data_IF_406674094609
#
_entry.id   IF_406674094609
#
_cell.length_a   1.000
_cell.length_b   1.000
_cell.length_c   1.000
_cell.angle_alpha   90.00
_cell.angle_beta   90.00
_cell.angle_gamma   90.00
#
_symmetry.space_group_name_H-M   'P 1'
#
loop_
_entity.id
_entity.type
_entity.pdbx_description
1 polymer ?
#
# COMPACT_ATOMS: atom_id res chain seq x y z
N UNK A 1 18.92 11.63 24.88
CA UNK A 1 18.20 13.06 24.00
C UNK A 1 16.90 12.49 23.70
N UNK A 2 15.75 12.16 24.04
CA UNK A 2 14.61 11.84 24.05
C UNK A 2 13.83 13.13 22.96
N UNK A 3 13.81 12.60 22.08
CA UNK A 3 12.83 13.48 20.98
C UNK A 3 11.45 13.28 21.14
N UNK A 4 10.85 14.09 21.81
CA UNK A 4 9.02 14.06 22.15
C UNK A 4 8.25 14.77 20.24
N UNK A 5 7.86 13.99 19.64
CA UNK A 5 7.50 14.56 18.44
C UNK A 5 5.84 14.65 19.58
N UNK A 6 5.27 15.66 19.74
CA UNK A 6 3.85 16.10 19.67
C UNK A 6 3.49 16.16 18.48
N UNK A 7 2.88 15.43 18.08
CA UNK A 7 1.24 15.79 17.14
C UNK A 7 0.29 15.93 17.95
N UNK A 8 -0.23 17.33 17.22
CA UNK A 8 -1.28 17.91 17.58
C UNK A 8 -2.42 17.10 17.07
N UNK A 9 -3.21 16.44 17.55
CA UNK A 9 -4.98 15.88 17.34
C UNK A 9 -5.82 17.08 17.50
N UNK A 10 -6.15 17.05 16.38
CA UNK A 10 -7.26 17.77 16.53
C UNK A 10 -8.74 16.94 17.17
N UNK A 11 -9.03 17.78 18.62
CA UNK A 11 -9.91 17.56 19.53
C UNK A 11 -11.01 17.27 18.90
N UNK A 12 -12.08 16.62 18.50
CA UNK A 12 -13.63 16.52 18.07
C UNK A 12 -13.70 15.88 16.67
N UNK A 13 -14.44 14.32 16.99
CA UNK A 13 -15.70 13.80 16.25
C UNK A 13 -15.74 12.53 16.94
N UNK A 14 -16.44 11.86 17.84
CA UNK A 14 -17.56 10.82 18.32
C UNK A 14 -17.29 10.02 17.11
N UNK A 15 -17.39 8.67 17.16
CA UNK A 15 -17.60 7.56 16.88
C UNK A 15 -18.38 7.88 14.96
N UNK A 16 -16.79 6.86 14.82
CA UNK A 16 -16.97 5.78 13.29
C UNK A 16 -15.64 5.07 13.58
N UNK A 17 -15.22 4.17 13.86
CA UNK A 17 -14.24 3.88 13.57
C UNK A 17 -14.63 2.76 12.94
N UNK A 18 -14.55 3.49 11.65
CA UNK A 18 -14.31 2.56 9.97
C UNK A 18 -13.33 1.95 10.05
N UNK A 19 -13.44 0.66 10.60
CA UNK A 19 -12.62 -0.29 10.25
C UNK A 19 -11.77 0.08 8.98
N UNK A 20 -10.59 0.19 9.29
CA UNK A 20 -10.03 1.01 7.99
C UNK A 20 -9.10 -1.00 7.24
N UNK A 21 -9.62 -0.97 5.81
CA UNK A 21 -9.79 -1.82 4.84
C UNK A 21 -8.24 -1.75 4.54
N UNK A 22 -7.80 -2.80 4.59
CA UNK A 22 -6.44 -2.67 3.11
C UNK A 22 -6.66 -2.81 1.94
N UNK A 23 -5.77 -2.18 1.32
CA UNK A 23 -5.97 -1.58 -0.02
C UNK A 23 -4.68 -2.12 -1.09
N UNK A 24 -5.18 -2.82 -1.66
CA UNK A 24 -4.25 -3.49 -2.86
C UNK A 24 -4.13 -2.89 -3.83
N UNK A 25 -3.15 -2.19 -4.32
CA UNK A 25 -3.73 -1.50 -6.17
C UNK A 25 -3.16 -2.03 -7.37
N UNK A 26 -3.30 -3.04 -8.14
CA UNK A 26 -3.13 -3.28 -9.16
C UNK A 26 -2.90 -2.18 -10.66
N UNK A 27 -1.95 -1.61 -10.71
CA UNK A 27 -1.66 -0.90 -11.67
C UNK A 27 -0.84 -1.36 -13.04
N UNK A 28 -1.77 -1.17 -14.04
CA UNK A 28 -1.87 -1.31 -15.53
C UNK A 28 -0.90 -0.12 -16.26
N UNK A 29 -0.03 -0.03 -17.16
CA UNK A 29 0.14 0.76 -17.84
C UNK A 29 0.45 0.43 -19.48
N UNK A 30 -0.54 0.66 -19.75
CA UNK A 30 -1.13 -0.01 -21.11
C UNK A 30 -0.87 1.26 -22.56
N UNK A 31 -0.23 0.52 -23.92
CA UNK A 31 0.53 0.96 -24.64
C UNK A 31 -1.70 2.56 -25.67
N UNK A 32 -2.40 2.41 -25.48
CA UNK A 32 -3.70 2.65 -25.39
C UNK A 32 -4.51 2.39 -24.55
N UNK A 33 -5.14 3.24 -24.71
CA UNK A 33 -6.61 3.46 -24.27
C UNK A 33 -7.59 2.26 -24.24
N UNK A 34 -7.68 1.71 -25.51
CA UNK A 34 -8.68 0.82 -26.09
C UNK A 34 -8.54 -0.63 -25.78
N UNK A 35 -7.44 -1.23 -24.92
CA UNK A 35 -7.02 -2.48 -24.62
C UNK A 35 -6.79 -2.16 -23.24
N UNK A 36 -7.85 -3.30 -22.26
CA UNK A 36 -7.53 -3.74 -21.16
C UNK A 36 -6.61 -4.47 -20.80
N UNK A 37 -5.49 -4.18 -19.51
CA UNK A 37 -5.07 -5.34 -19.32
C UNK A 37 -5.37 -6.82 -18.75
N UNK A 38 -5.54 -7.76 -19.42
CA UNK A 38 -6.24 -8.99 -18.83
C UNK A 38 -5.41 -9.09 -18.12
N UNK A 39 -4.03 -9.56 -17.79
CA UNK A 39 -3.40 -10.10 -16.80
C UNK A 39 -4.04 -9.07 -15.47
N UNK A 40 -4.21 -8.32 -15.17
CA UNK A 40 -4.41 -7.42 -13.71
C UNK A 40 -6.19 -7.78 -13.43
N UNK A 41 -6.86 -8.05 -14.46
CA UNK A 41 -7.96 -8.66 -14.23
C UNK A 41 -8.00 -10.37 -13.63
N UNK A 42 -7.44 -10.96 -14.45
CA UNK A 42 -7.41 -12.48 -14.33
C UNK A 42 -6.24 -12.77 -12.76
N UNK A 43 -5.50 -11.56 -12.34
CA UNK A 43 -4.85 -11.81 -11.10
C UNK A 43 -6.04 -11.17 -9.97
N UNK A 44 -7.00 -10.67 -10.17
CA UNK A 44 -8.02 -9.93 -9.35
C UNK A 44 -9.10 -11.13 -9.20
N UNK A 45 -9.54 -11.60 -10.25
CA UNK A 45 -10.31 -12.59 -10.25
C UNK A 45 -9.63 -13.59 -9.49
N UNK A 46 -8.78 -14.25 -9.86
CA UNK A 46 -8.30 -15.62 -8.82
C UNK A 46 -7.39 -14.93 -7.44
N UNK A 47 -7.87 -13.83 -7.15
CA UNK A 47 -7.20 -13.56 -5.92
C UNK A 47 -8.61 -13.64 -4.93
N UNK A 48 -9.48 -13.89 -5.62
CA UNK A 48 -11.26 -13.27 -4.89
C UNK A 48 -10.70 -11.89 -3.73
N UNK A 49 -10.01 -11.54 -3.33
CA UNK A 49 -9.98 -10.68 -2.30
C UNK A 49 -10.66 -9.13 -2.91
N UNK A 50 -11.45 -9.08 -1.89
CA UNK A 50 -12.16 -7.58 -2.22
C UNK A 50 -11.31 -6.61 -2.20
N UNK A 51 -9.71 -6.06 -1.51
CA UNK A 51 -9.24 -5.20 -1.16
C UNK A 51 -8.02 -4.84 -2.51
N UNK A 52 -8.75 -5.55 -3.53
CA UNK A 52 -7.99 -5.48 -4.63
C UNK A 52 -8.54 -4.27 -5.71
N UNK A 53 -8.14 -3.41 -5.85
CA UNK A 53 -8.30 -2.49 -6.64
C UNK A 53 -7.59 -2.75 -7.74
N UNK A 54 -7.88 -2.40 -9.49
CA UNK A 54 -7.55 -1.86 -10.48
C UNK A 54 -6.98 -0.87 -11.08
N UNK A 55 -6.14 -0.74 -11.38
CA UNK A 55 -5.72 1.12 -11.85
C UNK A 55 -5.29 0.90 -13.23
N UNK A 56 -5.94 1.68 -14.28
CA UNK A 56 -5.40 1.45 -15.32
C UNK A 56 -4.98 2.53 -16.39
N UNK A 57 -3.98 2.93 -16.35
CA UNK A 57 -3.16 4.25 -17.31
C UNK A 57 -2.97 3.44 -18.14
N UNK A 58 -2.41 4.57 -19.19
CA UNK A 58 -1.45 4.43 -20.38
C UNK A 58 -0.16 5.33 -20.33
N UNK A 59 0.67 4.83 -21.46
CA UNK A 59 1.81 5.52 -21.36
C UNK A 59 1.67 6.76 -22.09
N UNK A 60 0.55 7.32 -22.37
CA UNK A 60 0.52 8.98 -23.09
C UNK A 60 -0.22 9.88 -21.70
N UNK A 61 -0.40 9.25 -20.68
CA UNK A 61 -0.73 9.96 -19.91
C UNK A 61 0.42 10.66 -19.17
N UNK A 62 0.90 11.94 -18.61
CA UNK A 62 1.42 12.51 -17.86
C UNK A 62 1.95 11.52 -16.34
N UNK A 63 3.29 11.25 -16.08
CA UNK A 63 3.86 10.10 -15.27
C UNK A 63 3.46 11.01 -13.78
N UNK A 64 2.94 12.50 -13.84
CA UNK A 64 2.81 13.02 -12.46
C UNK A 64 1.29 13.16 -12.03
N UNK A 65 0.49 12.65 -13.09
CA UNK A 65 -1.11 12.51 -13.19
C UNK A 65 -1.40 11.03 -13.00
N UNK A 66 -0.64 9.95 -12.97
CA UNK A 66 -0.39 8.28 -12.51
C UNK A 66 0.09 8.75 -10.82
N UNK A 67 1.47 9.53 -10.97
CA UNK A 67 1.73 9.33 -9.18
C UNK A 67 0.93 9.77 -8.60
N UNK A 68 0.36 10.79 -8.76
CA UNK A 68 -1.11 11.52 -7.87
C UNK A 68 -2.26 10.48 -7.85
N UNK A 69 -2.87 9.65 -8.62
CA UNK A 69 -3.54 8.94 -8.62
C UNK A 69 -3.30 7.89 -7.72
N UNK A 70 -2.51 7.30 -8.25
CA UNK A 70 -1.64 6.25 -7.13
C UNK A 70 -1.59 6.69 -5.31
N UNK A 71 -0.78 7.97 -5.34
CA UNK A 71 -0.68 8.46 -3.90
C UNK A 71 -2.13 8.81 -3.34
N UNK A 72 -2.67 9.76 -4.43
CA UNK A 72 -4.30 9.51 -3.51
C UNK A 72 -5.40 8.71 -3.12
N UNK A 73 -4.75 7.48 -4.09
CA UNK A 73 -5.64 6.11 -3.64
C UNK A 73 -5.16 5.11 -2.23
N UNK A 74 -3.98 5.84 -1.63
CA UNK A 74 -3.22 5.49 -0.77
C UNK A 74 -3.32 3.88 -0.47
N UNK A 75 -2.56 3.40 -1.25
CA UNK A 75 -2.95 1.84 -1.40
C UNK A 75 -1.68 1.48 -0.45
N UNK A 76 -2.20 0.02 0.35
CA UNK A 76 -1.05 -0.19 0.98
C UNK A 76 -0.09 -1.63 0.67
N UNK A 77 -0.34 -1.36 -0.64
CA UNK A 77 0.37 -2.84 -1.60
C UNK A 77 0.03 -2.00 -3.28
N UNK A 78 1.38 -1.84 -3.51
CA UNK A 78 1.38 -1.90 -5.12
C UNK A 78 1.97 -2.35 -5.77
N UNK A 79 1.28 -3.12 -6.73
CA UNK A 79 1.35 -4.38 -7.89
C UNK A 79 1.37 -3.65 -9.31
N UNK A 80 2.78 -3.46 -9.82
CA UNK A 80 2.68 -3.29 -11.28
C UNK A 80 2.75 -4.25 -12.40
N UNK A 81 2.06 -4.36 -13.24
CA UNK A 81 2.71 -4.62 -14.74
C UNK A 81 3.52 -4.35 -15.35
N UNK A 82 4.70 -4.78 -15.85
CA UNK A 82 5.27 -4.87 -16.77
C UNK A 82 5.44 -5.57 -17.88
N UNK A 83 5.91 -4.72 -19.09
CA UNK A 83 6.06 -5.28 -20.70
C UNK A 83 7.11 -4.73 -21.29
N UNK A 84 7.56 -4.93 -22.35
CA UNK A 84 8.73 -4.50 -22.90
C UNK A 84 7.86 -2.58 -23.41
N UNK A 85 7.16 -2.02 -23.63
CA UNK A 85 6.49 -1.16 -24.21
C UNK A 85 6.36 -0.05 -22.86
N UNK A 86 6.67 -0.87 -21.44
CA UNK A 86 5.74 0.37 -20.40
C UNK A 86 7.42 0.47 -19.49
N UNK A 87 8.52 -0.90 -19.77
CA UNK A 87 9.29 -1.29 -18.42
C UNK A 87 9.99 0.25 -17.85
N UNK A 88 10.39 1.30 -19.09
CA UNK A 88 11.73 1.87 -18.51
C UNK A 88 10.26 3.44 -17.56
N UNK A 89 9.10 3.60 -18.35
CA UNK A 89 8.07 4.44 -17.58
C UNK A 89 7.80 3.86 -16.07
N UNK A 90 7.73 2.48 -16.49
CA UNK A 90 7.21 1.74 -14.79
C UNK A 90 8.80 1.95 -13.70
N UNK A 91 9.44 1.66 -14.27
CA UNK A 91 10.61 1.83 -13.54
C UNK A 91 11.01 3.55 -13.11
N UNK A 92 10.60 4.42 -13.78
CA UNK A 92 10.40 6.13 -12.79
C UNK A 92 9.05 6.11 -12.18
N UNK A 93 8.03 5.86 -12.47
CA UNK A 93 7.15 5.79 -11.61
C UNK A 93 7.18 5.04 -9.69
N UNK A 94 8.00 3.85 -10.40
CA UNK A 94 8.22 2.97 -8.50
C UNK A 94 9.15 3.79 -8.14
N UNK A 95 10.65 4.45 -8.57
CA UNK A 95 11.42 5.20 -8.35
C UNK A 95 10.58 6.67 -7.42
N UNK A 96 10.10 7.22 -8.11
CA UNK A 96 9.19 8.54 -7.60
C UNK A 96 8.70 7.85 -6.66
N UNK A 97 7.54 6.79 -6.37
CA UNK A 97 6.40 6.29 -5.25
C UNK A 97 7.65 5.95 -4.41
N UNK A 98 8.36 5.57 -4.71
CA UNK A 98 9.76 4.95 -3.40
C UNK A 98 10.05 5.80 -2.84
N UNK A 99 10.09 7.09 -3.14
CA UNK A 99 10.67 8.14 -2.45
C UNK A 99 9.53 8.60 -1.81
N UNK A 100 8.28 8.84 -2.03
CA UNK A 100 7.32 9.37 -1.78
C UNK A 100 6.32 8.61 -0.60
N UNK A 101 6.69 7.07 -0.75
CA UNK A 101 6.21 6.03 0.67
C UNK A 101 7.30 4.77 0.67
N UNK A 102 7.74 5.20 1.47
CA UNK A 102 9.34 3.91 1.40
C UNK A 102 8.72 2.64 2.16
N UNK A 103 8.01 3.11 2.65
CA UNK A 103 7.07 1.58 3.60
C UNK A 103 6.36 0.85 3.09
N UNK A 104 5.67 1.24 1.71
CA UNK A 104 4.89 0.56 1.04
C UNK A 104 5.33 -0.55 0.06
N UNK A 105 5.22 -1.78 0.09
CA UNK A 105 5.80 -2.26 -0.64
C UNK A 105 5.08 -2.74 -1.82
N UNK A 106 6.50 -2.37 -2.99
CA UNK A 106 6.03 -2.58 -4.59
C UNK A 106 6.45 -3.50 -4.69
N UNK A 107 5.35 -4.05 -5.77
CA UNK A 107 5.62 -5.52 -6.58
C UNK A 107 5.97 -5.79 -8.00
N UNK A 108 6.42 -5.87 -8.46
CA UNK A 108 6.78 -6.17 -10.30
C UNK A 108 6.16 -7.20 -10.80
N UNK A 109 5.17 -7.34 -11.74
CA UNK A 109 5.10 -9.13 -12.45
C UNK A 109 4.57 -8.73 -13.87
N UNK A 110 4.92 -9.66 -14.52
CA UNK A 110 4.82 -9.06 -16.14
C UNK A 110 6.13 -10.22 -16.74
N UNK A 111 6.04 -10.05 -18.65
CA UNK A 111 7.10 -10.50 -18.87
C UNK A 111 8.35 -10.25 -18.31
N UNK A 112 8.56 -9.27 -18.91
CA UNK A 112 9.82 -8.31 -18.87
C UNK A 112 10.47 -8.18 -17.47
N UNK A 113 9.92 -8.30 -16.67
CA UNK A 113 10.96 -8.37 -15.23
C UNK A 113 11.14 -9.62 -14.97
N UNK A 114 10.24 -10.73 -15.36
CA UNK A 114 10.29 -12.37 -14.79
C UNK A 114 12.16 -13.11 -15.26
N UNK A 115 12.36 -13.11 -16.27
CA UNK A 115 13.29 -12.90 -16.69
C UNK A 115 14.35 -13.34 -16.01
N UNK A 116 14.74 -11.85 -15.35
CA UNK A 116 16.02 -11.01 -15.00
C UNK A 116 15.60 -10.33 -13.52
N UNK A 117 14.78 -11.51 -13.15
CA UNK A 117 13.90 -10.54 -11.68
C UNK A 117 15.22 -10.21 -10.40
N UNK A 118 16.13 -10.89 -10.63
CA UNK A 118 17.54 -9.99 -9.83
C UNK A 118 17.91 -9.06 -9.85
N UNK A 119 18.63 -9.03 -11.29
CA UNK A 119 18.83 -7.65 -12.24
C UNK A 119 17.88 -6.30 -11.39
N UNK A 120 16.63 -6.54 -11.70
CA UNK A 120 15.73 -5.91 -11.55
C UNK A 120 15.71 -5.65 -10.20
N UNK A 121 15.76 -6.31 -9.04
CA UNK A 121 15.53 -6.16 -7.73
C UNK A 121 17.62 -4.94 -7.16
N UNK A 122 18.28 -5.57 -8.10
CA UNK A 122 19.54 -4.84 -7.83
C UNK A 122 19.15 -3.38 -8.10
N UNK A 123 18.46 -3.22 -9.28
CA UNK A 123 18.79 -1.70 -9.63
C UNK A 123 17.66 -0.95 -9.21
N UNK A 124 16.44 -1.66 -8.23
CA UNK A 124 14.77 -0.70 -8.03
C UNK A 124 15.23 -1.23 -6.47
N UNK A 125 16.10 -1.12 -5.59
CA UNK A 125 15.77 -1.26 -4.34
C UNK A 125 14.58 -0.83 -3.45
N UNK A 126 14.14 -0.16 -3.83
CA UNK A 126 12.23 0.30 -3.51
C UNK A 126 11.48 -0.85 -3.89
N UNK A 127 11.91 -2.00 -4.28
CA UNK A 127 11.09 -3.01 -4.96
C UNK A 127 11.33 -3.96 -4.04
N UNK A 128 10.05 -4.56 -3.52
CA UNK A 128 10.14 -6.10 -2.53
C UNK A 128 10.40 -6.97 -3.05
N UNK A 129 9.41 -7.16 -3.94
CA UNK A 129 9.60 -8.38 -4.74
C UNK A 129 9.23 -8.45 -6.74
N UNK A 130 9.64 -9.52 -7.06
CA UNK A 130 9.24 -9.94 -8.74
C UNK A 130 8.23 -11.19 -8.56
N UNK A 131 6.75 -10.83 -9.17
CA UNK A 131 6.49 -12.24 -9.42
C UNK A 131 6.91 -12.63 -10.73
N UNK A 132 6.96 -13.90 -11.03
CA UNK A 132 7.67 -14.71 -11.53
C UNK A 132 6.47 -15.99 -12.88
N UNK A 133 6.55 -15.85 -14.10
CA UNK A 133 5.33 -16.37 -14.61
C UNK A 133 4.15 -16.10 -14.69
N UNK A 134 3.55 -16.86 -14.57
CA UNK A 134 2.01 -16.83 -14.28
C UNK A 134 1.75 -16.44 -12.84
N UNK A 135 0.93 -15.07 -12.85
CA UNK A 135 1.58 -14.27 -11.42
C UNK A 135 0.10 -15.03 -10.43
N UNK A 136 -0.82 -15.52 -10.74
CA UNK A 136 -1.94 -15.43 -10.25
C UNK A 136 -2.35 -16.06 -8.81
N UNK A 137 -1.42 -17.44 -8.94
CA UNK A 137 -0.81 -18.25 -7.64
C UNK A 137 0.02 -16.86 -6.26
N UNK A 138 0.83 -17.05 -7.05
CA UNK A 138 1.75 -15.82 -6.07
C UNK A 138 0.86 -14.42 -5.95
N UNK A 139 0.28 -13.98 -6.79
CA UNK A 139 -0.32 -12.74 -6.13
C UNK A 139 -1.47 -13.31 -5.07
N UNK A 140 -2.08 -14.40 -5.37
CA UNK A 140 -3.10 -14.57 -4.12
C UNK A 140 -2.72 -15.17 -2.65
N UNK A 141 -1.04 -15.57 -2.87
CA UNK A 141 -0.35 -16.02 -1.37
C UNK A 141 0.40 -14.54 -0.80
N UNK A 142 0.42 -13.31 -2.33
CA UNK A 142 1.12 -12.34 -1.60
C UNK A 142 -0.29 -11.50 -0.76
N UNK A 143 -1.57 -11.58 -1.32
CA UNK A 143 -2.38 -11.03 -0.81
C UNK A 143 -2.64 -11.66 0.77
N UNK A 144 -3.03 -12.23 1.07
CA UNK A 144 -3.32 -13.23 2.17
C UNK A 144 -1.86 -12.66 3.22
N UNK A 145 -0.40 -13.09 2.55
CA UNK A 145 0.10 -12.57 3.54
C UNK A 145 0.53 -10.98 4.09
N UNK A 146 -0.33 -10.30 3.21
CA UNK A 146 0.06 -8.79 3.68
C UNK A 146 -1.29 -9.10 4.59
N UNK A 147 -2.52 -9.27 3.95
CA UNK A 147 -3.83 -9.42 5.55
C UNK A 147 -3.40 -9.80 6.53
N UNK A 148 -2.88 -11.06 6.53
CA UNK A 148 -2.45 -11.02 7.71
C UNK A 148 -1.53 -10.66 8.75
N UNK A 149 -0.39 -9.62 8.13
CA UNK A 149 0.34 -8.92 8.84
C UNK A 149 -0.72 -7.42 9.22
N UNK A 150 -1.86 -6.74 8.32
CA UNK A 150 -2.10 -5.88 8.61
C UNK A 150 -3.13 -6.18 9.99
N UNK A 151 -4.15 -7.09 10.03
CA UNK A 151 -4.52 -7.64 10.97
C UNK A 151 -3.91 -8.06 12.25
N UNK A 152 -3.04 -8.37 12.17
CA UNK A 152 -1.68 -8.21 13.48
C UNK A 152 -1.87 -6.76 13.85
N UNK A 153 -1.32 -5.88 13.01
CA UNK A 153 -1.33 -4.46 13.21
C UNK A 153 -2.13 -4.02 13.96
N UNK A 154 -3.62 -3.85 13.20
CA UNK A 154 -4.68 -3.22 14.00
C UNK A 154 -5.08 -3.81 15.32
N UNK A 155 -4.91 -5.41 15.20
CA UNK A 155 -5.25 -5.83 16.59
C UNK A 155 -4.12 -5.36 17.96
N UNK A 156 -2.79 -5.05 17.77
CA UNK A 156 -1.57 -4.24 18.95
C UNK A 156 -2.72 -2.85 18.55
N UNK A 157 -2.67 -2.18 17.58
CA UNK A 157 -2.97 -0.74 18.43
C UNK A 157 -3.97 -1.35 18.71
N UNK A 158 -5.44 -1.64 18.63
CA UNK A 158 -6.38 -2.35 19.56
C UNK A 158 -6.36 -2.39 20.91
N UNK A 159 -5.22 -3.18 21.22
CA UNK A 159 -5.35 -3.12 22.82
C UNK A 159 -4.53 -2.33 23.38
N UNK A 160 -4.01 -0.95 23.23
CA UNK A 160 -3.27 0.28 23.73
C UNK A 160 -4.38 0.88 24.17
N UNK A 161 -5.51 1.05 23.27
CA UNK A 161 -6.49 2.40 23.64
C UNK A 161 -7.43 1.60 24.71
N UNK A 162 -7.13 0.52 25.12
CA UNK A 162 -8.32 -0.37 26.46
C UNK A 162 -7.17 -0.66 27.46
N UNK A 163 -6.07 0.09 27.15
CA UNK A 163 -5.60 -0.14 28.71
C UNK A 163 -4.67 1.29 29.72
N UNK A 164 -5.26 2.01 28.96
CA UNK A 164 -5.40 3.31 29.52
C UNK A 164 -6.41 3.50 30.78
N UNK A 165 -5.62 3.06 32.12
CA UNK A 165 -6.33 3.16 33.14
C UNK A 165 -6.18 5.04 33.76
N UNK A 166 -7.29 5.21 33.73
CA UNK A 166 -7.26 6.68 34.11
C UNK A 166 -7.54 6.81 35.84
N UNK A 167 -6.55 6.15 36.29
CA UNK A 167 -6.49 6.27 37.46
C UNK A 167 -5.56 7.62 38.57
N UNK A 168 -5.10 8.10 37.33
CA UNK A 168 -4.76 9.79 37.54
C UNK A 168 -5.84 10.72 38.12
N UNK A 169 -7.29 10.56 37.81
CA UNK A 169 -7.74 11.73 37.96
C UNK A 169 -8.90 11.46 39.46
N UNK A 170 -8.24 10.47 40.58
CA UNK A 170 -9.40 10.85 41.56
C UNK A 170 -7.89 11.25 42.81
N UNK A 171 -7.12 12.68 42.49
CA UNK A 171 -6.68 13.13 43.80
C UNK A 171 -6.54 14.66 43.53
N UNK A 172 -7.26 14.86 43.01
CA UNK A 172 -7.78 16.50 43.76
C UNK A 172 -9.06 17.07 43.88
N UNK A 173 -9.41 16.56 45.28
CA UNK A 173 -10.56 17.26 46.29
C UNK A 173 -10.26 17.01 47.61
N UNK A 174 -9.20 17.26 48.06
CA UNK A 174 -9.16 17.50 49.43
C UNK A 174 -9.04 18.93 50.03
N UNK A 175 -9.17 19.93 50.35
CA UNK A 175 -8.86 20.77 51.16
C UNK A 175 -8.66 22.38 50.72
N UNK A 176 -9.90 22.81 50.79
CA UNK A 176 -9.88 24.56 51.25
C UNK A 176 -11.18 24.92 51.80
N UNK A 177 -10.92 24.48 53.45
CA UNK A 177 -11.29 25.22 54.54
C UNK A 177 -10.26 25.36 55.61
N UNK A 178 -9.82 26.61 55.66
CA UNK A 178 -9.42 27.23 57.01
C UNK A 178 -9.30 28.55 56.23
#
# INVERSE_FOLDING_TARGET
MRIYLIGCMPEGKNSDLEERIMKILLAAVNAKYIHSNLAVYSLKAYAEDPAVEIGEYTINQQKDDILMDIYKRQPDILCLSCYIWNLDYIEEIVLEIGKLRPDMPIWLGGPEVSYDAKEVLRRLPCVKGVMKGEGEKTFKEICRIYRNEFEKRENVCGYQDKNVDNSWKKSESVDNQL
#
